data_IF_152125817886
#
_entry.id   IF_152125817886
#
_cell.length_a   1.000
_cell.length_b   1.000
_cell.length_c   1.000
_cell.angle_alpha   90.00
_cell.angle_beta   90.00
_cell.angle_gamma   90.00
#
_symmetry.space_group_name_H-M   'P 1'
#
loop_
_entity.id
_entity.type
_entity.pdbx_description
1 polymer ?
#
# COMPACT_ATOMS: atom_id res chain seq x y z
N UNK A 1 87.38 21.34 21.11
CA UNK A 1 88.10 22.39 19.75
C UNK A 1 86.88 23.11 19.68
N UNK A 2 86.79 23.80 19.74
CA UNK A 2 85.55 24.69 19.31
C UNK A 2 86.17 24.94 18.06
N UNK A 3 86.00 25.85 16.80
CA UNK A 3 84.96 26.96 17.03
C UNK A 3 84.06 26.89 15.59
N UNK A 4 82.79 27.47 15.05
CA UNK A 4 82.50 29.00 15.18
C UNK A 4 81.31 29.40 15.05
N UNK A 5 80.64 30.34 15.60
CA UNK A 5 79.35 30.88 15.35
C UNK A 5 80.06 31.95 14.07
N UNK A 6 78.80 33.02 13.03
CA UNK A 6 77.62 33.25 13.16
C UNK A 6 77.16 32.98 11.59
N UNK A 7 75.76 33.47 11.44
CA UNK A 7 75.09 34.26 10.69
C UNK A 7 74.05 34.36 10.56
N UNK A 8 73.35 35.75 11.59
CA UNK A 8 72.45 36.34 11.53
C UNK A 8 71.34 36.21 10.19
N UNK A 9 70.03 36.31 10.15
CA UNK A 9 69.32 37.07 8.60
C UNK A 9 68.17 36.79 9.40
N UNK A 10 66.84 37.60 9.91
CA UNK A 10 65.66 37.87 10.13
C UNK A 10 64.92 38.06 8.56
N UNK A 11 64.08 36.95 8.40
CA UNK A 11 63.08 37.75 7.41
C UNK A 11 61.87 38.20 7.57
N UNK A 12 61.78 39.62 7.02
CA UNK A 12 60.86 40.87 6.82
C UNK A 12 59.79 40.31 7.03
N UNK A 13 59.04 40.96 8.13
CA UNK A 13 57.55 41.33 8.97
C UNK A 13 56.83 42.14 7.26
N UNK A 14 56.71 41.65 6.53
CA UNK A 14 55.48 41.74 5.85
C UNK A 14 54.07 41.80 5.84
N UNK A 15 54.17 43.24 7.30
CA UNK A 15 52.72 43.55 7.92
C UNK A 15 51.57 43.74 6.85
N UNK A 16 50.61 42.91 6.67
CA UNK A 16 49.32 42.88 6.22
C UNK A 16 48.58 43.96 7.14
N UNK A 17 48.42 44.90 5.91
CA UNK A 17 47.52 46.35 6.48
C UNK A 17 46.33 46.02 6.74
N UNK A 18 45.71 46.49 8.31
CA UNK A 18 44.10 46.06 8.42
C UNK A 18 43.65 47.12 7.42
N UNK A 19 44.02 47.45 6.81
CA UNK A 19 43.13 48.65 5.63
C UNK A 19 42.92 47.38 4.63
N UNK A 20 44.22 46.24 4.07
CA UNK A 20 43.68 44.87 2.99
C UNK A 20 42.86 44.24 3.60
N UNK A 21 42.55 44.16 5.24
CA UNK A 21 42.01 43.00 5.43
C UNK A 21 40.27 43.46 5.18
N UNK A 22 40.36 44.56 5.54
CA UNK A 22 38.75 45.36 5.47
C UNK A 22 38.22 45.53 4.44
N UNK A 23 39.55 45.84 3.09
CA UNK A 23 38.83 45.47 1.53
C UNK A 23 38.83 44.18 1.18
N UNK A 24 39.43 42.86 1.88
CA UNK A 24 38.84 41.87 1.73
C UNK A 24 37.73 41.46 2.00
N UNK A 25 37.24 42.07 3.08
CA UNK A 25 36.00 41.68 3.71
C UNK A 25 35.03 42.72 3.18
N UNK A 26 35.24 43.76 2.29
CA UNK A 26 34.31 44.56 2.04
C UNK A 26 33.86 43.75 0.51
N UNK A 27 35.00 43.55 -0.15
CA UNK A 27 34.35 42.59 -1.48
C UNK A 27 33.91 41.07 -1.62
N UNK A 28 33.50 40.75 0.04
CA UNK A 28 32.39 39.66 0.34
C UNK A 28 31.53 40.04 0.41
N UNK A 29 30.74 41.56 0.68
CA UNK A 29 29.69 41.82 0.37
C UNK A 29 28.63 41.48 -1.29
N UNK A 30 28.42 40.13 -0.81
CA UNK A 30 28.22 39.81 -2.22
C UNK A 30 26.52 40.58 -2.76
N UNK A 31 26.71 41.38 -4.11
CA UNK A 31 25.43 41.47 -4.59
C UNK A 31 24.57 40.72 -4.58
N UNK A 32 23.71 41.40 -3.80
CA UNK A 32 22.17 40.21 -4.14
C UNK A 32 21.38 40.36 -5.32
N UNK A 33 21.51 39.08 -6.39
CA UNK A 33 21.41 39.11 -7.17
C UNK A 33 19.76 38.86 -7.24
N UNK A 34 18.83 39.62 -7.51
CA UNK A 34 17.47 39.96 -7.03
C UNK A 34 16.95 38.66 -8.29
N UNK A 35 17.24 38.01 -9.09
CA UNK A 35 16.78 37.47 -9.82
C UNK A 35 17.00 35.69 -9.34
N UNK A 36 17.94 35.27 -8.30
CA UNK A 36 18.67 33.86 -7.81
C UNK A 36 17.64 33.82 -7.14
N UNK A 37 16.60 32.57 -7.48
CA UNK A 37 15.35 32.11 -5.99
C UNK A 37 16.23 31.19 -5.36
N UNK A 38 17.70 30.49 -5.63
CA UNK A 38 18.04 29.62 -4.79
C UNK A 38 19.37 30.50 -3.63
N UNK A 39 19.11 31.69 -3.35
CA UNK A 39 20.20 32.28 -2.83
C UNK A 39 19.43 32.34 -1.00
N UNK A 40 19.71 30.78 -0.76
CA UNK A 40 19.52 31.11 1.09
C UNK A 40 20.18 32.04 1.43
N UNK A 41 19.11 32.90 1.94
CA UNK A 41 19.79 33.81 3.18
C UNK A 41 20.12 33.21 4.08
N UNK A 42 21.55 33.07 4.59
CA UNK A 42 22.51 32.19 5.82
C UNK A 42 21.44 32.76 7.09
N UNK A 43 20.76 34.01 7.43
CA UNK A 43 20.19 34.00 8.86
C UNK A 43 18.91 34.18 8.42
N UNK A 44 17.84 32.85 8.05
CA UNK A 44 16.44 32.43 7.98
C UNK A 44 16.76 31.37 8.96
N UNK A 45 16.15 31.65 10.34
CA UNK A 45 16.07 30.12 10.97
C UNK A 45 15.04 29.02 10.15
N UNK A 46 16.24 27.91 9.50
CA UNK A 46 15.70 26.69 8.81
C UNK A 46 15.27 25.57 9.88
N UNK A 47 14.25 26.21 10.55
CA UNK A 47 13.09 25.53 11.43
C UNK A 47 11.73 25.62 10.59
N UNK A 48 11.81 25.02 9.30
CA UNK A 48 11.01 24.53 8.57
C UNK A 48 10.03 23.54 9.40
N UNK A 49 9.29 23.73 10.44
CA UNK A 49 8.42 22.55 11.31
C UNK A 49 7.77 22.10 9.97
N UNK A 50 8.35 20.69 9.53
CA UNK A 50 7.50 19.72 8.77
C UNK A 50 6.37 19.50 10.04
N UNK A 51 5.07 20.17 9.63
CA UNK A 51 3.95 20.01 9.99
C UNK A 51 3.89 18.52 10.14
N UNK A 52 3.57 17.69 10.92
CA UNK A 52 3.58 16.47 11.12
C UNK A 52 1.73 16.20 10.82
N UNK A 53 1.64 15.27 9.88
CA UNK A 53 0.06 15.10 9.15
C UNK A 53 -0.66 14.55 10.56
N UNK A 54 -2.09 15.15 10.46
CA UNK A 54 -2.78 14.86 11.60
C UNK A 54 -3.53 13.61 11.36
N UNK A 55 -2.99 12.45 12.51
CA UNK A 55 -3.25 10.96 12.82
C UNK A 55 -4.77 10.83 11.85
N UNK A 56 -5.59 11.23 13.00
CA UNK A 56 -7.19 11.33 12.71
C UNK A 56 -7.54 11.38 11.57
N UNK A 57 -6.95 12.48 10.81
CA UNK A 57 -7.39 12.58 9.55
C UNK A 57 -7.11 11.20 8.82
N UNK A 58 -6.58 10.42 8.58
CA UNK A 58 -6.36 8.96 8.23
C UNK A 58 -7.78 8.10 8.70
N UNK A 59 -7.90 7.93 10.26
CA UNK A 59 -9.29 7.47 10.79
C UNK A 59 -10.36 7.84 9.87
N UNK A 60 -10.39 9.28 9.67
CA UNK A 60 -11.58 9.77 9.55
C UNK A 60 -12.17 9.45 7.58
N UNK A 61 -11.24 9.38 7.09
CA UNK A 61 -11.17 9.03 5.71
C UNK A 61 -11.74 7.01 5.58
N UNK A 62 -11.09 6.93 6.41
CA UNK A 62 -11.78 4.90 6.66
C UNK A 62 -13.03 5.35 6.60
N UNK A 63 -13.36 5.98 8.04
CA UNK A 63 -14.80 5.79 8.11
C UNK A 63 -15.57 6.50 7.53
N UNK A 64 -14.90 7.25 6.72
CA UNK A 64 -16.14 8.05 5.28
C UNK A 64 -16.05 7.03 4.27
N UNK A 65 -14.91 6.58 3.70
CA UNK A 65 -15.08 4.96 2.59
C UNK A 65 -15.93 4.00 2.80
N UNK A 66 -16.14 3.44 4.51
CA UNK A 66 -16.81 2.44 4.52
C UNK A 66 -18.18 3.00 4.69
N UNK A 67 -18.42 4.36 5.14
CA UNK A 67 -20.03 4.85 4.58
C UNK A 67 -20.53 4.84 3.40
N UNK A 68 -19.70 4.86 2.57
CA UNK A 68 -19.57 5.17 0.87
C UNK A 68 -19.74 3.66 0.46
N UNK A 69 -18.81 2.85 0.76
CA UNK A 69 -18.77 1.82 0.85
C UNK A 69 -20.46 1.05 0.99
N UNK A 70 -20.87 1.06 2.40
CA UNK A 70 -21.91 0.42 2.71
C UNK A 70 -22.94 1.24 2.24
N UNK A 71 -23.30 2.35 1.63
CA UNK A 71 -24.13 3.02 0.60
C UNK A 71 -24.14 2.63 -0.34
N UNK A 72 -23.00 2.60 -1.14
CA UNK A 72 -22.83 1.91 -2.39
C UNK A 72 -23.60 0.47 -2.77
N UNK A 73 -22.97 -0.59 -1.87
CA UNK A 73 -23.52 -2.12 -1.80
C UNK A 73 -24.98 -1.53 -1.60
N UNK A 74 -25.56 -1.20 -0.75
CA UNK A 74 -27.10 -1.05 -0.46
C UNK A 74 -27.76 -0.72 -1.83
N UNK A 75 -27.26 0.72 -2.37
CA UNK A 75 -27.56 1.54 -3.99
C UNK A 75 -27.85 -0.16 -5.10
N UNK A 76 -26.19 -0.67 -4.94
CA UNK A 76 -25.83 -1.83 -6.08
C UNK A 76 -26.98 -2.88 -5.79
N UNK A 77 -27.36 -3.25 -4.46
CA UNK A 77 -28.12 -4.47 -3.90
C UNK A 77 -29.46 -4.09 -5.32
N UNK A 78 -30.36 -2.86 -4.65
CA UNK A 78 -31.54 -2.41 -5.33
C UNK A 78 -31.39 -2.36 -6.60
N UNK A 79 -30.48 -1.79 -7.08
CA UNK A 79 -29.92 -1.61 -8.37
C UNK A 79 -29.72 -3.57 -9.46
N UNK A 80 -29.04 -4.20 -8.60
CA UNK A 80 -29.11 -5.41 -8.51
C UNK A 80 -29.79 -6.66 -8.62
N UNK A 81 -31.46 -5.78 -8.12
CA UNK A 81 -32.55 -6.59 -7.69
C UNK A 81 -33.43 -6.20 -9.14
N UNK A 82 -33.40 -4.96 -9.60
CA UNK A 82 -34.05 -4.25 -10.77
C UNK A 82 -33.87 -4.46 -12.12
N UNK A 83 -32.31 -4.61 -12.37
CA UNK A 83 -31.68 -5.38 -13.43
C UNK A 83 -31.67 -6.98 -13.65
N UNK A 84 -32.08 -7.74 -12.74
CA UNK A 84 -32.06 -9.23 -12.64
C UNK A 84 -33.37 -9.87 -12.94
N UNK A 85 -33.90 -9.11 -12.55
CA UNK A 85 -35.74 -8.73 -12.36
C UNK A 85 -36.22 -8.36 -13.76
N UNK A 86 -35.39 -7.43 -14.45
CA UNK A 86 -36.30 -6.69 -15.36
C UNK A 86 -37.08 -5.74 -14.61
N UNK A 87 -37.40 -5.63 -13.84
CA UNK A 87 -38.58 -4.58 -13.12
C UNK A 87 -38.55 -4.19 -11.88
N UNK A 88 -39.18 -3.19 -11.63
CA UNK A 88 -38.68 -2.25 -10.02
C UNK A 88 -39.68 -2.47 -9.28
N UNK A 89 -40.19 -3.55 -8.59
CA UNK A 89 -41.01 -3.70 -7.65
C UNK A 89 -41.10 -3.78 -6.04
N UNK A 90 -41.60 -3.17 -4.99
CA UNK A 90 -41.32 -3.18 -3.80
C UNK A 90 -41.33 -4.69 -2.90
N UNK A 91 -42.40 -5.71 -3.68
CA UNK A 91 -42.16 -7.14 -2.89
C UNK A 91 -40.63 -7.65 -3.12
N UNK A 92 -39.87 -7.08 -3.95
CA UNK A 92 -38.97 -8.13 -4.28
C UNK A 92 -37.84 -7.69 -3.67
N UNK A 93 -37.80 -6.19 -3.10
CA UNK A 93 -36.97 -5.89 -2.10
C UNK A 93 -37.08 -6.25 -0.81
N UNK A 94 -38.45 -6.52 -0.64
CA UNK A 94 -37.61 -7.76 0.47
C UNK A 94 -38.06 -8.82 0.68
N UNK A 95 -38.35 -9.56 -0.68
CA UNK A 95 -37.72 -10.95 -0.51
C UNK A 95 -36.65 -11.38 -0.60
N UNK A 96 -35.71 -12.10 0.75
CA UNK A 96 -34.34 -12.67 0.64
C UNK A 96 -34.22 -13.52 -0.73
N UNK A 97 -35.01 -13.99 -1.48
CA UNK A 97 -34.80 -15.05 -2.41
C UNK A 97 -33.94 -14.29 -3.62
N UNK A 98 -34.82 -12.58 -3.79
CA UNK A 98 -34.61 -11.45 -4.93
C UNK A 98 -32.99 -11.24 -4.77
N UNK A 99 -32.52 -11.36 -3.79
CA UNK A 99 -31.20 -10.39 -3.23
C UNK A 99 -30.47 -12.26 -3.41
N UNK A 100 -30.55 -13.10 -3.47
CA UNK A 100 -29.72 -14.71 -3.32
C UNK A 100 -29.73 -14.78 -4.99
N UNK A 101 -30.72 -14.34 -5.64
CA UNK A 101 -30.61 -14.46 -7.19
C UNK A 101 -29.47 -13.36 -8.00
N UNK A 102 -29.65 -12.20 -7.08
CA UNK A 102 -28.52 -11.14 -7.58
C UNK A 102 -27.45 -11.62 -7.73
N UNK A 103 -27.00 -12.50 -6.47
CA UNK A 103 -25.51 -13.19 -6.22
C UNK A 103 -25.59 -13.82 -7.02
N UNK A 104 -26.56 -14.92 -7.43
CA UNK A 104 -26.47 -15.75 -8.44
C UNK A 104 -26.28 -15.78 -9.99
N UNK A 105 -26.68 -14.15 -9.82
CA UNK A 105 -26.27 -13.83 -11.59
C UNK A 105 -24.68 -13.14 -11.67
N UNK A 106 -24.30 -13.33 -12.85
CA UNK A 106 -22.84 -12.93 -13.53
C UNK A 106 -23.22 -11.12 -13.04
N UNK A 107 -23.97 -10.83 -13.66
CA UNK A 107 -24.24 -9.36 -13.78
C UNK A 107 -24.58 -8.95 -12.48
N UNK A 108 -25.29 -9.56 -11.36
CA UNK A 108 -25.20 -9.01 -10.08
C UNK A 108 -24.34 -9.14 -9.31
N UNK A 109 -23.56 -10.23 -9.65
CA UNK A 109 -22.23 -10.64 -8.38
C UNK A 109 -21.22 -9.16 -9.31
N UNK A 110 -20.89 -8.63 -10.20
CA UNK A 110 -20.75 -7.46 -10.92
C UNK A 110 -20.66 -6.72 -9.74
N UNK A 111 -22.04 -6.14 -10.26
CA UNK A 111 -22.90 -4.85 -9.38
C UNK A 111 -22.56 -5.15 -8.06
N UNK A 112 -22.38 -6.01 -7.09
CA UNK A 112 -22.62 -6.20 -6.19
C UNK A 112 -20.71 -6.24 -5.56
N UNK A 113 -19.85 -6.13 -6.41
CA UNK A 113 -18.06 -6.57 -5.51
C UNK A 113 -17.40 -5.32 -6.17
N UNK A 114 -17.85 -5.02 -7.58
CA UNK A 114 -16.79 -4.18 -8.61
C UNK A 114 -17.51 -2.73 -7.98
N UNK A 115 -18.38 -2.36 -8.28
CA UNK A 115 -18.82 -1.06 -7.90
C UNK A 115 -18.80 -0.29 -6.53
N UNK A 116 -19.16 -0.75 -5.48
CA UNK A 116 -19.02 -0.93 -4.44
C UNK A 116 -16.94 -0.66 -4.09
N UNK A 117 -16.62 -1.25 -4.84
CA UNK A 117 -15.11 -1.62 -4.18
C UNK A 117 -14.80 -0.06 -4.87
N UNK A 118 -14.96 0.16 -6.25
CA UNK A 118 -14.45 1.28 -6.85
C UNK A 118 -15.28 2.84 -5.77
N UNK A 119 -16.44 2.61 -5.25
CA UNK A 119 -16.82 3.74 -4.20
C UNK A 119 -16.27 3.71 -3.32
N UNK A 120 -15.38 2.56 -2.63
CA UNK A 120 -14.44 2.57 -1.26
C UNK A 120 -13.42 3.39 -1.47
N UNK A 121 -12.68 3.36 -2.85
CA UNK A 121 -11.43 4.37 -2.76
C UNK A 121 -11.77 5.91 -3.31
N UNK A 122 -12.63 6.18 -3.59
CA UNK A 122 -12.94 7.68 -4.12
C UNK A 122 -12.99 8.56 -2.81
N UNK A 123 -13.14 8.42 -1.58
CA UNK A 123 -13.00 9.50 -0.60
C UNK A 123 -11.33 9.67 -0.16
N UNK A 124 -10.61 8.62 -0.29
CA UNK A 124 -9.27 8.53 -0.46
C UNK A 124 -8.52 9.70 -1.41
N UNK A 125 -8.76 8.67 -2.84
CA UNK A 125 -8.45 9.85 -4.37
C UNK A 125 -8.55 11.70 -3.87
N UNK A 126 -9.91 12.08 -3.60
CA UNK A 126 -10.72 13.07 -3.71
C UNK A 126 -9.49 13.72 -2.69
N UNK A 127 -9.48 13.37 -1.52
CA UNK A 127 -8.16 13.21 -0.76
C UNK A 127 -6.68 13.57 -0.66
N UNK A 128 -6.34 12.78 -1.51
CA UNK A 128 -5.29 12.80 -2.30
C UNK A 128 -4.99 14.01 -3.39
N UNK A 129 -5.77 14.38 -4.02
CA UNK A 129 -5.99 15.08 -4.75
C UNK A 129 -6.41 16.72 -4.33
N UNK A 130 -6.96 16.75 -3.51
CA UNK A 130 -6.98 17.98 -2.59
C UNK A 130 -5.36 18.71 -1.83
N UNK A 131 -4.38 17.56 -1.73
CA UNK A 131 -3.58 17.57 -1.04
C UNK A 131 -2.76 18.96 -2.08
N UNK A 132 -1.63 19.51 -1.40
CA UNK A 132 -0.55 20.45 -1.92
C UNK A 132 0.53 19.31 -2.67
N UNK A 133 0.45 18.32 -2.65
CA UNK A 133 1.35 17.25 -2.93
C UNK A 133 0.72 16.73 -4.03
N UNK A 134 1.44 16.44 -5.64
CA UNK A 134 0.69 15.94 -6.22
C UNK A 134 0.44 14.14 -5.92
N UNK A 135 -0.86 14.01 -6.41
CA UNK A 135 -1.48 12.84 -6.00
C UNK A 135 -1.13 11.16 -6.33
N UNK A 136 -0.24 11.40 -7.45
CA UNK A 136 0.68 10.21 -7.47
C UNK A 136 1.47 10.06 -5.84
N UNK A 137 2.60 10.36 -6.25
CA UNK A 137 3.33 10.92 -5.06
C UNK A 137 2.98 10.98 -3.81
N UNK A 138 1.69 11.56 -3.45
CA UNK A 138 0.77 11.54 -1.97
C UNK A 138 0.06 10.06 -1.72
N UNK A 139 -0.17 9.26 -2.98
CA UNK A 139 -1.31 7.95 -2.43
C UNK A 139 0.40 6.83 -2.95
N UNK A 140 1.33 7.39 -2.96
CA UNK A 140 2.71 6.34 -3.12
C UNK A 140 2.35 5.56 -4.86
N UNK A 141 1.62 6.03 -5.60
CA UNK A 141 1.61 5.44 -7.20
C UNK A 141 2.71 5.83 -7.63
N UNK A 142 4.39 5.52 -7.32
CA UNK A 142 5.48 5.80 -7.96
C UNK A 142 5.98 4.39 -7.89
N UNK A 143 7.16 4.40 -8.66
CA UNK A 143 8.03 3.26 -9.01
C UNK A 143 9.03 2.90 -7.63
N UNK A 144 9.04 3.86 -6.97
CA UNK A 144 10.39 3.31 -5.73
C UNK A 144 11.46 2.90 -6.15
N UNK A 145 12.02 2.58 -5.02
CA UNK A 145 13.48 2.18 -5.25
C UNK A 145 14.24 0.46 -5.66
N UNK A 146 13.07 0.11 -5.42
CA UNK A 146 13.42 -1.60 -5.42
C UNK A 146 12.97 -1.80 -6.59
N UNK A 147 14.15 -2.81 -7.13
CA UNK A 147 14.33 -3.71 -8.45
C UNK A 147 13.11 -4.04 -8.45
N UNK A 148 13.00 -4.81 -9.98
CA UNK A 148 11.21 -5.26 -10.48
C UNK A 148 11.77 -6.76 -10.15
N UNK A 149 12.37 -7.10 -9.69
CA UNK A 149 12.96 -8.73 -9.54
C UNK A 149 12.24 -8.77 -7.96
N UNK A 150 12.73 -8.07 -7.07
CA UNK A 150 12.27 -7.81 -5.91
C UNK A 150 10.45 -7.48 -5.73
N UNK A 151 9.69 -6.66 -6.61
CA UNK A 151 8.57 -6.62 -6.52
C UNK A 151 7.98 -8.11 -6.92
N UNK A 152 8.44 -8.81 -7.98
CA UNK A 152 7.86 -10.11 -8.27
C UNK A 152 8.50 -11.16 -7.10
N UNK A 153 9.17 -11.24 -6.09
CA UNK A 153 9.83 -11.61 -5.18
C UNK A 153 8.40 -11.26 -3.93
N UNK A 154 8.31 -10.11 -3.75
CA UNK A 154 7.42 -9.66 -2.88
C UNK A 154 5.95 -10.35 -3.18
N UNK A 155 5.41 -10.07 -4.05
CA UNK A 155 4.44 -10.32 -4.30
C UNK A 155 4.22 -12.10 -4.95
N UNK A 156 5.70 -12.60 -5.36
CA UNK A 156 5.09 -14.38 -5.25
C UNK A 156 4.89 -14.91 -3.14
N UNK A 157 5.83 -14.03 -2.73
CA UNK A 157 5.62 -14.61 -1.30
C UNK A 157 4.09 -14.14 -0.58
N UNK A 158 3.20 -13.14 -1.10
CA UNK A 158 2.14 -13.02 -0.17
C UNK A 158 1.18 -13.90 -0.43
N UNK A 159 1.07 -14.75 -1.20
CA UNK A 159 0.09 -15.96 -1.22
C UNK A 159 0.43 -17.32 -0.14
N UNK A 160 1.83 -17.22 0.37
CA UNK A 160 2.04 -18.09 1.42
C UNK A 160 1.80 -17.57 2.68
N UNK A 161 2.08 -16.17 2.99
CA UNK A 161 1.52 -15.47 4.29
C UNK A 161 0.35 -15.55 4.69
N UNK A 162 -1.13 -15.10 3.00
CA UNK A 162 -2.01 -15.78 3.22
C UNK A 162 -2.54 -17.11 3.62
N UNK A 163 -1.66 -18.03 3.24
CA UNK A 163 -1.88 -19.57 3.62
C UNK A 163 -1.51 -20.10 4.94
N UNK A 164 -0.47 -18.98 4.82
CA UNK A 164 -0.14 -19.44 6.63
C UNK A 164 -1.01 -18.70 7.67
N UNK A 165 -1.40 -17.91 7.36
CA UNK A 165 -2.40 -17.51 8.20
C UNK A 165 -3.76 -17.70 7.86
N UNK A 166 -4.24 -18.31 7.07
CA UNK A 166 -5.79 -19.21 6.98
C UNK A 166 -5.23 -20.09 7.68
N UNK A 167 -4.24 -21.30 7.45
CA UNK A 167 -4.14 -22.21 8.31
C UNK A 167 -3.94 -22.02 9.60
N UNK A 168 -3.21 -21.29 10.15
CA UNK A 168 -3.45 -21.03 11.84
C UNK A 168 -4.48 -20.79 12.28
N UNK A 169 -5.20 -19.79 11.71
CA UNK A 169 -6.50 -19.30 11.90
C UNK A 169 -7.65 -20.40 11.92
N UNK A 170 -7.16 -21.75 10.98
CA UNK A 170 -8.34 -22.95 10.82
C UNK A 170 -8.17 -23.84 12.02
N UNK A 171 -7.12 -23.67 12.40
CA UNK A 171 -6.26 -24.41 13.39
C UNK A 171 -6.93 -24.15 14.96
N UNK A 172 -7.50 -23.16 15.24
CA UNK A 172 -8.50 -22.35 16.53
C UNK A 172 -10.00 -22.06 15.94
N UNK A 173 -10.03 -21.64 14.92
CA UNK A 173 -11.46 -20.95 14.55
C UNK A 173 -12.22 -21.87 13.59
N UNK A 174 -13.36 -21.86 13.64
CA UNK A 174 -14.49 -22.60 12.74
C UNK A 174 -14.79 -21.34 11.43
N UNK A 175 -14.83 -21.72 10.46
CA UNK A 175 -15.17 -20.41 9.26
C UNK A 175 -16.32 -19.99 9.72
N UNK A 176 -16.81 -18.57 9.69
CA UNK A 176 -18.07 -17.86 9.59
C UNK A 176 -19.51 -18.25 8.76
N UNK A 177 -20.71 -18.58 8.91
CA UNK A 177 -21.24 -19.01 8.32
C UNK A 177 -21.40 -17.69 6.97
N UNK A 178 -21.17 -16.80 6.74
CA UNK A 178 -21.18 -15.21 6.14
C UNK A 178 -19.82 -15.62 4.89
N UNK A 179 -18.72 -16.36 5.50
CA UNK A 179 -17.79 -16.41 4.79
C UNK A 179 -17.83 -18.17 4.02
N UNK A 180 -18.36 -18.67 4.61
CA UNK A 180 -19.22 -20.19 3.90
C UNK A 180 -19.56 -20.03 2.55
N UNK A 181 -20.83 -18.88 3.08
CA UNK A 181 -21.87 -18.86 1.67
C UNK A 181 -21.12 -18.11 0.76
N UNK A 182 -20.62 -17.07 1.18
CA UNK A 182 -19.66 -16.54 -0.18
C UNK A 182 -18.71 -17.45 -0.58
N UNK A 183 -18.32 -18.45 -0.23
CA UNK A 183 -17.07 -19.34 -0.52
C UNK A 183 -18.25 -20.19 -1.46
N UNK A 184 -19.24 -20.11 -1.58
CA UNK A 184 -20.47 -21.57 -2.25
C UNK A 184 -20.80 -20.69 -3.35
N UNK A 185 -20.83 -18.94 -3.37
CA UNK A 185 -21.28 -18.19 -4.65
C UNK A 185 -19.95 -18.04 -5.36
N UNK A 186 -18.62 -18.28 -5.14
CA UNK A 186 -17.53 -18.09 -5.51
C UNK A 186 -17.13 -19.30 -6.30
N UNK A 187 -17.47 -20.60 -5.68
CA UNK A 187 -17.39 -22.04 -6.31
C UNK A 187 -18.52 -22.21 -7.37
N UNK A 188 -19.56 -21.78 -7.33
CA UNK A 188 -20.45 -21.86 -8.08
C UNK A 188 -20.81 -20.85 -9.32
N UNK A 189 -20.14 -19.57 -9.03
CA UNK A 189 -19.69 -19.21 -10.23
C UNK A 189 -18.15 -19.47 -11.28
N UNK A 190 -17.11 -20.05 -10.36
CA UNK A 190 -15.75 -20.31 -10.97
C UNK A 190 -16.56 -21.85 -11.87
N UNK A 191 -16.95 -22.80 -11.43
CA UNK A 191 -17.80 -24.11 -11.68
C UNK A 191 -18.10 -23.77 -12.81
N UNK A 192 -19.16 -22.61 -13.17
CA UNK A 192 -19.81 -22.47 -14.15
C UNK A 192 -19.12 -21.37 -15.45
N UNK A 193 -17.84 -21.88 -15.11
CA UNK A 193 -16.40 -21.20 -16.66
C UNK A 193 -16.64 -19.89 -16.49
N UNK A 194 -16.64 -19.30 -15.20
CA UNK A 194 -16.39 -17.62 -14.79
C UNK A 194 -15.69 -17.57 -13.72
N UNK A 195 -14.40 -18.38 -13.84
CA UNK A 195 -13.16 -18.13 -13.08
C UNK A 195 -12.46 -17.23 -13.36
N UNK A 196 -12.32 -17.39 -14.63
CA UNK A 196 -11.63 -15.85 -15.05
C UNK A 196 -11.72 -14.37 -14.75
N UNK A 197 -13.16 -14.52 -15.02
CA UNK A 197 -13.67 -12.99 -14.40
C UNK A 197 -13.30 -12.80 -13.29
N UNK A 198 -13.69 -13.74 -12.30
CA UNK A 198 -14.41 -14.04 -11.01
C UNK A 198 -13.04 -13.25 -10.08
N UNK A 199 -11.64 -14.09 -10.53
CA UNK A 199 -10.78 -13.72 -10.48
C UNK A 199 -10.23 -12.14 -10.42
N UNK A 200 -10.46 -11.62 -11.59
CA UNK A 200 -11.13 -10.42 -11.86
C UNK A 200 -10.96 -9.35 -11.08
N UNK A 201 -12.56 -9.77 -10.38
CA UNK A 201 -13.91 -9.08 -9.93
C UNK A 201 -12.85 -8.95 -8.47
N UNK A 202 -12.63 -10.47 -7.97
CA UNK A 202 -12.28 -10.42 -6.89
C UNK A 202 -10.90 -10.31 -6.26
N UNK A 203 -10.16 -10.58 -7.22
CA UNK A 203 -8.35 -10.21 -7.36
C UNK A 203 -7.95 -8.69 -7.36
N UNK A 204 -8.24 -8.41 -8.27
CA UNK A 204 -7.86 -7.00 -8.67
C UNK A 204 -8.87 -5.95 -8.31
N UNK A 205 -9.73 -6.05 -8.40
CA UNK A 205 -10.48 -4.51 -8.10
C UNK A 205 -9.84 -4.05 -6.85
N UNK A 206 -10.18 -5.22 -5.19
CA UNK A 206 -9.63 -4.90 -4.35
C UNK A 206 -8.16 -4.46 -3.69
N UNK A 207 -7.63 -5.08 -4.87
CA UNK A 207 -6.27 -4.87 -4.59
C UNK A 207 -5.25 -3.52 -5.02
N UNK A 208 -6.98 -2.84 -5.90
CA UNK A 208 -6.35 -1.33 -6.43
C UNK A 208 -6.83 -0.57 -5.63
N UNK A 209 -8.16 -0.91 -5.15
CA UNK A 209 -8.58 -0.26 -4.22
C UNK A 209 -8.64 0.30 -2.80
N UNK A 210 -8.26 -1.24 -2.29
CA UNK A 210 -7.91 -1.30 -0.98
C UNK A 210 -6.33 -0.74 -0.64
N UNK A 211 -5.54 -0.97 -1.79
CA UNK A 211 -4.38 -0.25 -1.37
C UNK A 211 -3.93 0.77 -1.65
N UNK A 212 -4.78 1.35 -2.45
CA UNK A 212 -4.62 2.92 -2.56
C UNK A 212 -5.42 3.46 -1.29
N UNK A 213 -6.38 3.38 -1.19
CA UNK A 213 -6.85 3.50 0.33
C UNK A 213 -5.90 3.39 1.76
N UNK A 214 -5.71 1.92 2.01
CA UNK A 214 -5.11 1.43 3.69
C UNK A 214 -3.48 2.25 3.50
N UNK A 215 -2.61 1.50 2.23
CA UNK A 215 -1.48 1.85 2.10
C UNK A 215 -0.91 3.42 1.46
N UNK A 216 -1.80 3.64 0.34
CA UNK A 216 -1.53 4.77 -0.55
C UNK A 216 -1.61 6.24 0.80
N UNK A 217 -2.86 6.00 1.21
CA UNK A 217 -3.40 6.95 1.90
C UNK A 217 -3.26 7.25 3.64
N UNK A 218 -4.01 6.18 3.77
CA UNK A 218 -3.68 5.75 5.28
C UNK A 218 -2.40 5.59 5.85
N UNK A 219 -1.84 4.47 5.27
CA UNK A 219 -0.43 3.98 5.77
C UNK A 219 0.38 5.59 6.18
N UNK A 220 0.83 6.07 4.89
CA UNK A 220 1.36 7.37 4.57
C UNK A 220 1.29 8.44 5.68
N UNK A 221 0.39 8.80 6.19
CA UNK A 221 -0.05 9.50 6.96
C UNK A 221 0.27 8.96 8.42
N UNK A 222 -0.03 7.85 8.68
CA UNK A 222 -0.03 6.86 10.07
C UNK A 222 1.35 6.89 10.16
N UNK A 223 2.15 6.53 9.40
CA UNK A 223 3.86 6.32 9.22
C UNK A 223 4.86 7.68 9.46
N UNK A 224 4.09 8.96 9.14
CA UNK A 224 4.69 10.21 9.19
C UNK A 224 4.67 10.68 10.70
N UNK A 225 3.17 10.33 11.36
CA UNK A 225 2.81 10.98 12.69
C UNK A 225 3.28 10.37 13.54
N UNK A 226 3.68 8.76 13.86
CA UNK A 226 3.57 7.81 14.52
C UNK A 226 4.76 6.89 14.31
N UNK A 227 5.48 7.07 13.23
CA UNK A 227 6.86 6.43 13.13
C UNK A 227 6.04 5.43 12.14
N UNK A 228 7.03 4.35 11.36
CA UNK A 228 6.97 3.30 10.81
C UNK A 228 5.98 2.27 11.16
N UNK A 229 6.85 1.16 12.55
CA UNK A 229 5.75 0.55 12.91
C UNK A 229 4.51 0.82 13.45
N UNK A 230 3.89 1.91 14.21
CA UNK A 230 3.29 2.24 14.92
C UNK A 230 2.10 2.41 13.44
N UNK A 231 2.43 2.98 12.38
CA UNK A 231 1.90 3.44 11.24
C UNK A 231 1.91 2.03 10.60
N UNK A 232 2.20 1.15 9.93
CA UNK A 232 2.38 0.13 9.64
C UNK A 232 1.43 -1.04 10.42
N UNK A 233 1.36 -1.11 11.54
CA UNK A 233 0.73 -2.20 12.51
C UNK A 233 -0.92 -1.41 12.44
N UNK A 234 -1.48 0.47 12.75
CA UNK A 234 -2.61 0.79 12.82
C UNK A 234 -3.04 0.46 11.62
N UNK A 235 -2.60 0.70 10.21
CA UNK A 235 -2.90 1.02 8.67
C UNK A 235 -3.46 -0.95 8.64
N UNK A 236 -2.95 -1.45 9.33
CA UNK A 236 -3.25 -3.30 8.71
C UNK A 236 -4.19 -3.47 9.62
N UNK A 237 -4.40 -3.14 10.74
CA UNK A 237 -5.57 -3.39 11.88
C UNK A 237 -6.52 -2.60 11.09
N UNK A 238 -6.68 -1.46 10.57
CA UNK A 238 -7.74 -0.61 10.08
C UNK A 238 -7.86 -1.03 8.64
N UNK A 239 -7.34 -2.25 7.63
CA UNK A 239 -7.39 -2.97 6.96
C UNK A 239 -8.53 -4.18 6.94
N UNK A 240 -7.56 -4.63 8.43
CA UNK A 240 -8.41 -6.03 8.56
C UNK A 240 -10.05 -5.53 9.01
N UNK A 241 -10.27 -5.00 10.16
CA UNK A 241 -11.56 -4.65 10.71
C UNK A 241 -12.30 -4.50 9.61
N UNK A 242 -11.82 -3.82 8.31
CA UNK A 242 -12.74 -3.12 7.21
C UNK A 242 -13.30 -4.67 6.67
N UNK A 243 -12.98 -5.53 7.13
CA UNK A 243 -13.64 -6.74 6.52
C UNK A 243 -15.23 -7.24 7.13
N UNK A 244 -14.61 -6.70 8.29
CA UNK A 244 -16.34 -6.94 9.25
C UNK A 244 -16.49 -8.19 10.08
N UNK A 245 -16.29 -9.49 8.97
CA UNK A 245 -15.92 -10.86 9.66
C UNK A 245 -14.95 -11.02 10.85
N UNK A 246 -15.05 -11.31 12.20
CA UNK A 246 -14.24 -11.71 12.83
C UNK A 246 -13.01 -12.93 12.59
N UNK A 247 -13.37 -13.91 12.43
CA UNK A 247 -12.29 -14.77 11.68
C UNK A 247 -11.64 -14.00 10.73
N UNK A 248 -11.93 -14.00 9.46
CA UNK A 248 -11.42 -13.15 8.41
C UNK A 248 -10.80 -12.05 8.82
N UNK A 249 -10.97 -10.66 9.92
CA UNK A 249 -10.20 -9.97 10.59
C UNK A 249 -8.94 -10.87 10.71
N UNK A 250 -8.85 -11.45 11.82
CA UNK A 250 -7.69 -12.16 11.97
C UNK A 250 -6.69 -12.66 11.07
N UNK A 251 -7.65 -12.97 10.13
CA UNK A 251 -6.46 -14.24 8.77
C UNK A 251 -6.27 -13.05 7.98
N UNK A 252 -6.75 -11.86 7.68
CA UNK A 252 -6.23 -11.19 6.91
C UNK A 252 -5.18 -9.76 7.62
N UNK A 253 -5.27 -9.89 9.21
CA UNK A 253 -4.00 -9.35 9.28
C UNK A 253 -2.51 -9.45 9.15
N UNK A 254 -2.11 -10.22 9.24
CA UNK A 254 -0.67 -10.71 8.90
C UNK A 254 -0.42 -10.44 7.36
N UNK A 255 -1.48 -10.76 6.37
CA UNK A 255 -1.38 -10.28 5.25
C UNK A 255 -1.53 -8.73 5.14
N UNK A 256 -2.22 -8.05 5.61
CA UNK A 256 -1.95 -6.24 5.89
C UNK A 256 -1.13 -5.75 6.25
N UNK A 257 -0.46 -6.47 7.28
CA UNK A 257 1.08 -6.12 7.89
C UNK A 257 2.25 -6.33 7.06
N UNK A 258 1.80 -7.16 6.07
CA UNK A 258 3.36 -8.12 5.12
C UNK A 258 3.35 -7.06 4.21
N UNK A 259 2.17 -6.91 3.62
CA UNK A 259 1.84 -6.09 2.46
C UNK A 259 2.02 -4.13 2.66
N UNK A 260 1.69 -4.12 4.11
CA UNK A 260 2.51 -2.72 4.93
C UNK A 260 3.87 -2.51 4.72
N UNK A 261 4.61 -3.26 5.24
CA UNK A 261 5.92 -3.87 5.06
C UNK A 261 6.58 -3.35 3.49
N UNK A 262 6.03 -4.01 2.69
CA UNK A 262 6.52 -4.06 1.38
C UNK A 262 6.87 -2.87 0.74
N UNK A 263 5.15 -1.84 1.28
CA UNK A 263 4.86 -0.43 0.53
C UNK A 263 5.85 0.49 1.03
N UNK A 264 6.24 -0.02 2.40
CA UNK A 264 7.16 1.20 3.48
C UNK A 264 8.55 0.38 2.52
N UNK A 265 9.09 -0.42 2.62
CA UNK A 265 10.14 -0.57 2.22
C UNK A 265 10.67 -0.33 1.16
N UNK A 266 9.86 -0.39 -0.08
CA UNK A 266 9.77 -0.72 -1.59
C UNK A 266 10.18 1.38 -1.86
N UNK A 267 9.18 1.77 -1.23
CA UNK A 267 8.96 3.51 -1.44
C UNK A 267 7.68 3.49 -2.63
N UNK A 268 6.98 2.30 -2.78
CA UNK A 268 5.76 1.90 -3.46
C UNK A 268 4.83 1.28 -3.66
N UNK A 269 3.51 1.67 -3.87
CA UNK A 269 2.57 1.04 -4.13
C UNK A 269 1.95 -0.05 -4.60
N UNK A 270 2.79 -0.41 -6.05
CA UNK A 270 2.64 -1.32 -6.99
C UNK A 270 2.57 -2.83 -6.50
N UNK A 271 4.38 -2.95 -6.13
CA UNK A 271 4.44 -4.33 -5.61
C UNK A 271 3.66 -4.72 -4.68
N UNK A 272 2.74 -4.38 -4.05
CA UNK A 272 1.92 -4.90 -3.11
C UNK A 272 0.67 -4.77 -3.70
N UNK A 273 0.37 -3.80 -4.51
CA UNK A 273 -0.82 -4.45 -5.59
C UNK A 273 -1.37 -5.58 -6.42
N UNK A 274 0.55 -5.94 -7.07
CA UNK A 274 0.34 -6.98 -7.58
C UNK A 274 0.39 -8.16 -6.58
N UNK A 275 0.58 -8.01 -5.08
CA UNK A 275 0.99 -9.39 -4.36
C UNK A 275 -0.25 -9.42 -3.79
N UNK A 276 -1.11 -8.15 -3.28
CA UNK A 276 -2.36 -8.81 -2.97
C UNK A 276 -3.72 -9.04 -4.24
N UNK A 277 -3.30 -8.86 -5.60
CA UNK A 277 -4.18 -9.26 -6.99
C UNK A 277 -3.86 -10.83 -6.87
N UNK A 278 -2.36 -11.27 -7.03
CA UNK A 278 -1.77 -12.64 -6.54
C UNK A 278 -2.67 -13.64 -5.60
N UNK A 279 -2.68 -13.11 -4.93
CA UNK A 279 -3.45 -13.71 -3.38
C UNK A 279 -4.50 -13.71 -3.67
N UNK A 280 -5.51 -12.97 -3.56
CA UNK A 280 -6.67 -13.11 -3.83
C UNK A 280 -6.98 -14.03 -4.84
N UNK A 281 -6.75 -13.70 -5.63
CA UNK A 281 -6.88 -14.14 -7.33
C UNK A 281 -6.40 -16.02 -7.40
N UNK A 282 -5.73 -16.47 -6.41
CA UNK A 282 -5.42 -17.93 -5.83
C UNK A 282 -5.99 -18.51 -5.43
N UNK A 283 -6.65 -17.50 -3.90
CA UNK A 283 -8.20 -17.88 -3.30
C UNK A 283 -9.00 -18.51 -3.78
N UNK A 284 -9.27 -17.34 -4.72
CA UNK A 284 -10.35 -17.56 -5.12
C UNK A 284 -10.09 -18.89 -6.15
N UNK A 285 -9.62 -19.39 -7.37
CA UNK A 285 -8.61 -20.57 -7.90
C UNK A 285 -8.79 -21.95 -6.81
N UNK A 286 -8.44 -21.66 -5.39
CA UNK A 286 -8.50 -22.78 -4.19
C UNK A 286 -9.65 -23.17 -4.29
N UNK A 287 -10.59 -22.08 -3.60
CA UNK A 287 -12.06 -22.02 -3.34
C UNK A 287 -12.62 -23.27 -4.41
N UNK A 288 -12.37 -23.01 -5.98
CA UNK A 288 -13.26 -23.44 -6.90
C UNK A 288 -11.96 -24.89 -7.36
N UNK A 289 -11.17 -25.02 -7.28
CA UNK A 289 -10.43 -26.61 -7.00
C UNK A 289 -10.55 -26.87 -5.88
N UNK A 290 -10.78 -26.42 -4.75
CA UNK A 290 -11.21 -27.75 -3.77
C UNK A 290 -11.76 -28.73 -3.91
N UNK A 291 -11.79 -30.20 -3.44
CA UNK A 291 -12.65 -31.47 -3.92
C UNK A 291 -14.22 -30.97 -3.15
N UNK A 292 -15.03 -30.97 -3.85
CA UNK A 292 -16.55 -31.24 -3.32
C UNK A 292 -17.11 -32.61 -2.38
N UNK A 293 -16.75 -32.41 -0.88
CA UNK A 293 -16.63 -33.20 -0.21
C UNK A 293 -15.97 -33.86 0.58
N UNK A 294 -16.68 -34.34 2.00
CA UNK A 294 -15.74 -34.62 3.25
C UNK A 294 -14.45 -35.63 2.78
N UNK A 295 -13.79 -35.58 2.17
CA UNK A 295 -12.36 -36.71 1.44
C UNK A 295 -11.30 -36.15 2.40
N UNK A 296 -10.93 -36.62 2.96
CA UNK A 296 -9.61 -36.65 3.99
C UNK A 296 -8.17 -36.70 2.59
N UNK A 297 -8.82 -36.70 1.71
CA UNK A 297 -7.30 -37.28 0.44
C UNK A 297 -7.31 -36.02 -0.37
N UNK A 298 -6.49 -35.15 0.29
CA UNK A 298 -5.89 -34.17 -0.91
C UNK A 298 -6.08 -35.00 -2.59
N UNK A 299 -6.36 -34.44 -3.69
CA UNK A 299 -6.35 -35.27 -4.95
C UNK A 299 -5.08 -34.85 -5.05
N UNK A 300 -4.88 -35.39 -6.51
CA UNK A 300 -3.61 -34.76 -7.18
C UNK A 300 -3.44 -33.10 -7.46
N UNK A 301 -4.26 -33.07 -8.26
CA UNK A 301 -4.61 -31.41 -8.70
C UNK A 301 -4.42 -30.46 -7.72
N UNK A 302 -5.12 -30.71 -6.40
CA UNK A 302 -4.91 -29.57 -5.08
C UNK A 302 -4.05 -29.94 -4.70
N UNK A 303 -3.37 -31.38 -4.34
CA UNK A 303 -1.90 -31.33 -3.82
C UNK A 303 -1.07 -30.37 -4.78
N UNK A 304 -0.80 -30.66 -5.70
CA UNK A 304 0.14 -29.66 -6.79
C UNK A 304 0.11 -28.23 -7.08
N UNK A 305 -1.49 -28.06 -6.78
CA UNK A 305 -1.76 -26.17 -6.71
C UNK A 305 -0.91 -25.65 -4.99
N UNK A 306 -1.30 -26.27 -4.19
CA UNK A 306 -0.69 -26.18 -2.74
C UNK A 306 0.79 -26.39 -2.52
N UNK A 307 1.28 -27.32 -2.98
CA UNK A 307 2.63 -27.54 -3.12
C UNK A 307 3.03 -26.13 -3.92
N UNK A 308 2.85 -26.12 -5.16
CA UNK A 308 2.92 -24.74 -5.81
C UNK A 308 3.15 -23.43 -5.41
N UNK A 309 2.19 -23.34 -4.73
CA UNK A 309 1.90 -21.87 -3.66
C UNK A 309 3.33 -22.20 -2.86
N UNK A 310 3.51 -23.01 -1.71
CA UNK A 310 4.69 -23.29 -1.16
C UNK A 310 6.09 -22.65 -1.42
N UNK A 311 5.97 -23.59 -2.93
CA UNK A 311 7.31 -23.50 -3.22
C UNK A 311 7.67 -22.28 -3.72
N UNK A 312 7.05 -21.64 -4.52
CA UNK A 312 6.75 -19.84 -4.86
C UNK A 312 6.78 -19.54 -4.08
N UNK A 313 5.90 -19.52 -3.21
CA UNK A 313 6.14 -18.33 -2.04
C UNK A 313 7.28 -18.63 -1.21
N UNK A 314 7.88 -19.77 -1.01
CA UNK A 314 9.60 -19.63 -0.46
C UNK A 314 10.24 -18.96 -0.97
N UNK A 315 10.34 -18.91 -2.71
CA UNK A 315 11.36 -18.42 -3.24
C UNK A 315 11.10 -17.17 -2.97
N UNK A 316 10.11 -16.49 -3.14
CA UNK A 316 9.42 -15.13 -3.28
C UNK A 316 9.73 -14.28 -1.75
N UNK A 317 9.72 -15.14 -0.79
CA UNK A 317 9.74 -14.71 0.37
C UNK A 317 11.77 -14.90 0.93
N UNK A 318 12.78 -15.44 0.26
CA UNK A 318 13.67 -15.43 0.17
C UNK A 318 14.75 -14.55 -0.74
N UNK A 319 13.87 -14.35 -2.06
CA UNK A 319 14.04 -13.53 -2.73
C UNK A 319 13.77 -11.59 -2.24
N UNK A 320 12.46 -11.57 -1.33
CA UNK A 320 11.79 -10.33 -0.72
C UNK A 320 12.76 -9.98 0.71
N UNK A 321 13.40 -11.54 1.04
CA UNK A 321 14.10 -11.19 2.54
C UNK A 321 15.82 -10.24 1.85
N UNK A 322 16.27 -11.37 0.94
CA UNK A 322 17.25 -10.53 0.48
C UNK A 322 17.30 -9.34 -0.28
N UNK A 323 16.15 -8.91 -1.02
CA UNK A 323 16.07 -7.49 -1.34
C UNK A 323 15.75 -6.25 -0.27
N UNK A 324 15.09 -6.95 0.74
CA UNK A 324 15.09 -5.94 2.14
C UNK A 324 16.46 -5.86 2.75
N UNK A 325 17.60 -6.65 2.71
CA UNK A 325 18.91 -6.44 3.00
C UNK A 325 19.80 -5.45 2.08
N UNK A 326 19.69 -5.97 0.92
CA UNK A 326 20.32 -5.57 -0.56
C UNK A 326 20.23 -4.24 -0.49
N UNK A 327 18.66 -3.29 -0.50
CA UNK A 327 18.17 -2.44 -1.26
C UNK A 327 18.44 -1.19 -0.69
N UNK A 328 18.93 -1.68 0.87
CA UNK A 328 19.19 -0.42 2.30
C UNK A 328 17.98 0.01 2.73
N UNK A 329 17.73 0.46 3.91
CA UNK A 329 16.62 0.51 4.07
C UNK A 329 15.75 2.19 3.47
N UNK A 330 14.79 2.61 4.04
CA UNK A 330 14.45 3.90 3.13
C UNK A 330 15.01 4.53 3.68
N UNK A 331 14.84 6.14 3.13
CA UNK A 331 16.32 7.14 3.70
C UNK A 331 15.39 7.76 4.95
N UNK A 332 16.62 7.21 6.18
CA UNK A 332 15.83 7.21 7.69
C UNK A 332 15.58 8.71 7.79
N UNK A 333 14.24 9.50 8.02
CA UNK A 333 13.92 10.92 8.45
C UNK A 333 13.08 11.22 7.38
N UNK A 334 13.24 10.73 5.90
CA UNK A 334 12.41 11.33 4.85
C UNK A 334 10.84 10.59 4.75
N UNK A 335 10.03 11.08 4.64
CA UNK A 335 8.79 10.28 4.68
C UNK A 335 8.74 9.80 2.66
N UNK A 336 8.15 8.87 2.30
CA UNK A 336 8.16 8.37 1.32
C UNK A 336 8.35 9.32 -0.20
N UNK A 337 7.24 10.22 0.15
CA UNK A 337 6.94 11.47 -0.77
C UNK A 337 8.19 12.35 -0.52
N UNK A 338 8.78 12.67 0.38
CA UNK A 338 9.90 13.67 0.30
C UNK A 338 10.86 12.37 -0.45
N UNK A 339 11.25 11.48 -0.59
CA UNK A 339 12.11 10.78 -1.17
C UNK A 339 11.93 11.01 -2.44
N UNK A 340 10.50 10.58 -3.21
CA UNK A 340 9.68 11.00 -4.40
C UNK A 340 10.07 12.34 -4.93
N UNK A 341 10.46 13.33 -3.91
CA UNK A 341 10.56 14.85 -4.51
C UNK A 341 12.00 14.88 -4.69
N UNK A 342 12.50 14.36 -4.23
CA UNK A 342 14.23 14.56 -4.62
C UNK A 342 14.90 13.80 -6.16
N UNK A 343 13.86 13.04 -6.57
CA UNK A 343 14.28 12.58 -7.49
C UNK A 343 13.89 12.84 -8.94
N UNK A 344 13.23 13.83 -8.65
CA UNK A 344 12.97 14.96 -10.47
C UNK A 344 14.22 15.62 -10.20
N UNK A 345 14.41 15.69 -11.29
CA UNK A 345 15.61 17.09 -11.67
C UNK A 345 14.32 18.13 -11.73
N UNK A 346 14.84 19.12 -11.41
CA UNK A 346 13.87 20.51 -11.81
C UNK A 346 13.89 20.54 -13.04
N UNK A 347 12.70 20.60 -13.29
CA UNK A 347 12.07 20.70 -15.26
C UNK A 347 12.84 22.44 -15.48
N UNK A 348 13.31 22.13 -16.23
CA UNK A 348 14.13 23.12 -17.07
C UNK A 348 13.00 23.91 -17.58
#
# INVERSE_FOLDING_TARGET
MQPDNPIDSSPDDDGVSQSDIDAQNASESGSSDPLNPYEVTSNAPMIATVERPRWWTSILIVVVSLVVFIFASAVMSIVGVVVVHGRFDMALLTDTNSFVAVSESRIGLFLLVVLPQIALVVPSFVAGYCSPVETRKRLSLVRGHWPIWAWIGAALATPLVGLLSSVVVGLFMEESENLKALTDIFRAHGESGFLFPLMLMIGLTPAICEEVLFRGYVQTRLTRSLGPVGGILIASLLFAVFHLDFVHIIAVFPLGFYLGLVVWRSGSLIPAMIGHFINNSISVAAVVLAPTGNTNTLDAPSAIFSLSIIIFGIIGSLSAAFAWVRCGPPPTGKPIIAAAQQSDPPFA
#
